data_IF_737162880167
#
_entry.id   IF_737162880167
#
_cell.length_a   1.000
_cell.length_b   1.000
_cell.length_c   1.000
_cell.angle_alpha   90.00
_cell.angle_beta   90.00
_cell.angle_gamma   90.00
#
_symmetry.space_group_name_H-M   'P 1'
#
loop_
_entity.id
_entity.type
_entity.pdbx_description
1 polymer ?
#
# COMPACT_ATOMS: atom_id res chain seq x y z
N UNK A 1 13.53 -9.63 -26.11
CA UNK A 1 14.25 -9.48 -25.02
C UNK A 1 13.00 -9.02 -24.34
N UNK A 2 12.74 -10.16 -23.46
CA UNK A 2 11.49 -9.78 -22.02
C UNK A 2 12.63 -9.02 -21.24
N UNK A 3 12.13 -7.46 -21.08
CA UNK A 3 12.87 -6.38 -20.79
C UNK A 3 11.82 -6.49 -18.86
N UNK A 4 12.87 -6.25 -18.10
CA UNK A 4 12.54 -5.37 -16.37
C UNK A 4 10.94 -4.34 -16.78
N UNK A 5 10.20 -4.68 -16.13
CA UNK A 5 8.98 -3.60 -16.37
C UNK A 5 9.13 -2.84 -15.12
N UNK A 6 8.76 -3.70 -14.04
CA UNK A 6 8.52 -2.84 -12.81
C UNK A 6 9.26 -3.64 -11.48
N UNK A 7 9.36 -3.27 -10.07
CA UNK A 7 8.97 -3.91 -8.86
C UNK A 7 7.81 -3.24 -8.21
N UNK A 8 7.82 -4.22 -7.03
CA UNK A 8 6.70 -3.25 -6.30
C UNK A 8 7.03 -3.61 -4.83
N UNK A 9 6.78 -2.48 -4.05
CA UNK A 9 7.47 -2.71 -2.75
C UNK A 9 6.48 -2.46 -1.78
N UNK A 10 4.87 -1.87 -1.84
CA UNK A 10 4.36 -1.15 -1.25
C UNK A 10 3.78 0.02 -0.96
N UNK A 11 2.30 0.37 -1.21
CA UNK A 11 2.27 1.80 -1.55
C UNK A 11 0.87 2.05 -0.78
N UNK A 12 0.76 1.30 0.39
CA UNK A 12 -0.78 1.09 1.25
C UNK A 12 -1.38 2.77 1.28
N UNK A 13 -2.10 3.29 1.17
CA UNK A 13 -3.18 3.92 2.09
C UNK A 13 -4.17 3.93 2.86
N UNK A 14 -4.29 4.70 3.27
CA UNK A 14 -5.16 4.36 4.70
C UNK A 14 -6.58 4.50 4.40
N UNK A 15 -7.34 3.13 4.68
CA UNK A 15 -8.55 2.28 4.35
C UNK A 15 -9.44 3.41 5.25
N UNK A 16 -11.09 3.93 4.80
CA UNK A 16 -11.79 4.12 6.03
C UNK A 16 -12.41 3.94 7.01
N UNK A 17 -11.80 2.42 7.11
CA UNK A 17 -11.85 1.66 8.89
C UNK A 17 -10.75 2.22 9.16
N UNK A 18 -9.52 2.24 8.69
CA UNK A 18 -8.43 2.97 9.83
C UNK A 18 -8.19 4.43 9.65
N UNK A 19 -9.27 5.57 9.04
CA UNK A 19 -9.50 6.70 9.40
C UNK A 19 -10.54 6.36 10.57
N UNK A 20 -11.24 5.75 10.90
CA UNK A 20 -12.24 5.82 11.70
C UNK A 20 -11.52 5.07 13.19
N UNK A 21 -10.86 4.03 12.78
CA UNK A 21 -10.37 3.57 14.39
C UNK A 21 -8.82 4.73 14.77
N UNK A 22 -8.40 5.29 14.09
CA UNK A 22 -7.99 6.81 14.59
C UNK A 22 -8.74 7.76 14.97
N UNK A 23 -9.90 7.83 14.63
CA UNK A 23 -10.45 9.27 14.84
C UNK A 23 -11.10 8.55 16.18
N UNK A 24 -11.33 7.44 16.61
CA UNK A 24 -11.32 7.10 17.78
C UNK A 24 -10.74 7.35 19.49
N UNK A 25 -9.52 7.74 19.12
CA UNK A 25 -8.31 7.89 19.95
C UNK A 25 -7.66 9.11 19.65
N UNK A 26 -7.22 10.57 20.01
CA UNK A 26 -6.81 11.51 19.25
C UNK A 26 -5.52 11.30 19.60
N UNK A 27 -4.97 10.02 20.79
CA UNK A 27 -3.79 9.58 20.61
C UNK A 27 -2.83 8.79 20.18
N UNK A 28 -3.78 8.11 18.97
CA UNK A 28 -3.69 7.53 18.05
C UNK A 28 -3.02 8.39 16.42
N UNK A 29 -3.65 9.33 16.37
CA UNK A 29 -3.04 10.11 15.66
C UNK A 29 -2.16 11.07 16.05
N UNK A 30 -1.70 11.28 17.20
CA UNK A 30 -0.33 11.73 17.30
C UNK A 30 0.84 10.96 16.97
N UNK A 31 0.47 9.61 17.51
CA UNK A 31 1.43 7.98 17.91
C UNK A 31 1.85 8.18 15.84
N UNK A 32 0.81 8.05 15.41
CA UNK A 32 0.82 7.87 13.88
C UNK A 32 1.67 8.59 13.49
N UNK A 33 1.54 10.00 13.65
CA UNK A 33 2.02 11.81 13.24
C UNK A 33 3.72 10.87 13.66
N UNK A 34 4.04 10.79 14.15
CA UNK A 34 5.96 10.53 15.27
C UNK A 34 6.10 9.39 14.59
N UNK A 35 5.27 8.02 14.20
CA UNK A 35 5.71 7.07 13.17
C UNK A 35 6.02 7.50 11.85
N UNK A 36 5.29 8.54 11.47
CA UNK A 36 5.29 8.83 9.80
C UNK A 36 6.62 9.79 9.56
N UNK A 37 6.80 10.20 10.74
CA UNK A 37 7.82 11.47 10.60
C UNK A 37 9.40 10.72 10.61
N UNK A 38 9.38 9.14 11.55
CA UNK A 38 10.21 8.88 11.85
C UNK A 38 11.03 7.68 10.30
N UNK A 39 9.71 7.33 10.02
CA UNK A 39 10.49 6.35 8.75
C UNK A 39 10.01 6.65 7.18
N UNK A 40 9.26 8.41 7.53
CA UNK A 40 9.03 8.25 6.31
C UNK A 40 7.43 7.87 5.73
N UNK A 41 7.00 7.18 6.38
CA UNK A 41 5.61 6.15 6.60
C UNK A 41 6.22 4.87 6.20
N UNK A 42 7.69 4.43 5.72
CA UNK A 42 7.71 3.74 4.86
C UNK A 42 7.25 2.38 5.40
N UNK A 43 7.41 2.10 6.71
CA UNK A 43 6.39 0.64 7.82
C UNK A 43 5.34 0.93 7.01
N UNK A 44 4.29 2.12 7.31
CA UNK A 44 2.86 1.71 6.95
C UNK A 44 2.63 0.86 5.39
N UNK A 45 3.35 1.59 4.42
CA UNK A 45 3.18 1.74 3.38
C UNK A 45 3.66 0.50 2.87
N UNK A 46 5.04 0.08 3.14
CA UNK A 46 5.63 -0.91 2.59
C UNK A 46 4.85 -2.59 2.73
N UNK A 47 5.29 -3.60 1.85
CA UNK A 47 4.79 -5.05 2.29
C UNK A 47 5.31 -5.27 3.24
N UNK A 48 4.80 -5.98 4.04
CA UNK A 48 5.57 -6.60 5.58
C UNK A 48 5.85 -7.90 5.38
N UNK A 49 4.89 -8.98 3.98
CA UNK A 49 4.66 -10.59 4.22
C UNK A 49 4.20 -10.83 2.75
N UNK A 50 4.38 -10.18 1.86
CA UNK A 50 3.28 -10.16 0.42
C UNK A 50 3.46 -11.99 0.39
N UNK A 51 2.54 -12.72 0.20
CA UNK A 51 2.11 -13.90 0.27
C UNK A 51 1.63 -14.42 -1.16
N UNK A 52 0.71 -13.53 -1.86
CA UNK A 52 0.20 -13.85 -3.13
C UNK A 52 0.19 -13.10 -3.68
N UNK A 53 0.04 -13.27 -5.37
CA UNK A 53 0.24 -12.52 -6.53
C UNK A 53 -1.25 -13.20 -7.05
N UNK A 54 -2.28 -12.36 -7.80
CA UNK A 54 -3.13 -12.53 -8.70
C UNK A 54 -3.72 -11.24 -9.84
N UNK A 55 -3.95 -11.96 -10.85
CA UNK A 55 -4.28 -10.50 -11.54
C UNK A 55 -5.46 -10.97 -12.06
N UNK A 56 -6.61 -9.97 -11.54
CA UNK A 56 -7.80 -10.23 -12.00
C UNK A 56 -8.49 -9.99 -12.86
N UNK A 57 -9.84 -10.25 -13.56
CA UNK A 57 -10.42 -9.85 -14.56
C UNK A 57 -10.41 -8.46 -15.56
N UNK A 58 -10.09 -7.64 -15.16
CA UNK A 58 -9.34 -5.86 -15.44
C UNK A 58 -8.16 -5.65 -15.76
N UNK A 59 -7.24 -7.00 -15.38
CA UNK A 59 -5.65 -6.71 -15.60
C UNK A 59 -5.37 -5.91 -14.70
N UNK A 60 -5.28 -5.91 -13.23
CA UNK A 60 -5.11 -5.54 -11.78
C UNK A 60 -4.06 -6.56 -11.16
N UNK A 61 -3.21 -5.72 -10.70
CA UNK A 61 -2.28 -6.59 -10.20
C UNK A 61 -2.83 -7.07 -8.62
N UNK A 62 -3.58 -7.74 -7.91
CA UNK A 62 -3.52 -7.56 -6.53
C UNK A 62 -2.71 -9.01 -5.85
N UNK A 63 -2.14 -8.11 -4.82
CA UNK A 63 -0.95 -8.28 -3.68
C UNK A 63 -1.85 -8.90 -2.75
N UNK A 64 -1.68 -9.86 -1.86
CA UNK A 64 -1.68 -10.08 -0.63
C UNK A 64 -1.11 -9.72 0.65
N UNK A 65 -1.19 -9.12 1.56
CA UNK A 65 -0.10 -8.90 2.54
C UNK A 65 -0.39 -9.63 3.88
N UNK A 66 -0.12 -10.12 4.04
CA UNK A 66 -0.69 -11.23 4.99
C UNK A 66 -0.45 -10.53 6.82
N UNK A 67 0.72 -10.14 7.02
CA UNK A 67 0.72 -9.63 8.15
C UNK A 67 0.39 -8.42 8.36
N UNK A 68 -0.45 -7.68 7.17
CA UNK A 68 -0.98 -6.50 7.43
C UNK A 68 -2.76 -6.67 7.20
N UNK A 69 -2.96 -7.33 7.08
CA UNK A 69 -4.30 -7.74 7.04
C UNK A 69 -4.79 -7.05 5.68
N UNK A 70 -3.67 -7.06 4.54
CA UNK A 70 -4.33 -6.15 3.39
C UNK A 70 -4.49 -6.90 1.93
N UNK A 71 -5.58 -6.29 1.49
CA UNK A 71 -4.91 -6.81 0.03
C UNK A 71 -4.16 -5.46 -1.22
N UNK A 72 -3.37 -5.29 -1.44
CA UNK A 72 -3.22 -4.00 -2.16
C UNK A 72 -3.32 -4.10 -3.76
N UNK A 73 -3.99 -3.48 -4.54
CA UNK A 73 -4.52 -3.85 -5.73
C UNK A 73 -3.86 -2.32 -6.74
N UNK A 74 -3.27 -2.64 -7.82
CA UNK A 74 -2.08 -1.73 -8.70
C UNK A 74 -2.70 -2.04 -9.99
N UNK A 75 -2.51 -1.15 -10.47
CA UNK A 75 -3.42 -0.54 -12.27
C UNK A 75 -2.50 0.04 -12.52
N UNK A 76 -2.37 -0.49 -14.20
CA UNK A 76 -0.61 0.96 -15.25
C UNK A 76 -1.78 1.44 -15.40
N UNK A 77 -1.51 2.84 -14.98
CA UNK A 77 -2.14 4.28 -15.47
C UNK A 77 -2.18 4.07 -17.15
N UNK A 78 -3.40 4.87 -17.41
CA UNK A 78 -3.52 5.12 -19.06
C UNK A 78 -3.12 5.90 -19.71
N UNK A 79 -3.02 6.80 -18.77
CA UNK A 79 -2.15 8.56 -18.97
C UNK A 79 -0.56 8.41 -19.56
N UNK A 80 -0.39 9.40 -21.02
CA UNK A 80 0.56 9.21 -20.65
C UNK A 80 1.62 9.88 -20.14
N UNK A 81 2.24 9.41 -19.07
CA UNK A 81 3.56 10.47 -18.26
C UNK A 81 4.31 10.77 -18.90
N UNK A 82 4.85 12.00 -18.79
CA UNK A 82 6.32 12.49 -19.48
C UNK A 82 7.25 11.73 -18.45
N UNK A 83 7.96 11.29 -18.72
CA UNK A 83 9.16 10.29 -18.34
C UNK A 83 10.44 11.33 -18.78
#
# INVERSE_FOLDING_TARGET
>A
MDGFVAAMYGDSQLSPWGKEKLLSNPDMIRQRALAVANDNSAFEKTFANPCAVKIDGKGRVCILDHTRGRIQVYEKSKDPVLV
#
